data_IF_342080710615
#
_entry.id   IF_342080710615
#
_cell.length_a   1.000
_cell.length_b   1.000
_cell.length_c   1.000
_cell.angle_alpha   90.00
_cell.angle_beta   90.00
_cell.angle_gamma   90.00
#
_symmetry.space_group_name_H-M   'P 1'
#
loop_
_entity.id
_entity.type
_entity.pdbx_description
1 polymer ?
#
# COMPACT_ATOMS: atom_id res chain seq x y z
N UNK A 1 10.45 6.75 -23.71
CA UNK A 1 10.56 5.70 -22.37
C UNK A 1 10.64 6.55 -20.87
N UNK A 2 9.35 6.29 -20.50
CA UNK A 2 8.84 7.38 -19.23
C UNK A 2 10.26 6.62 -18.22
N UNK A 3 10.58 7.07 -17.43
CA UNK A 3 11.09 7.04 -16.51
C UNK A 3 10.18 7.03 -15.14
N UNK A 4 9.72 5.19 -14.77
CA UNK A 4 8.92 5.15 -13.76
C UNK A 4 9.24 5.40 -12.43
N UNK A 5 8.64 6.12 -12.00
CA UNK A 5 8.66 6.86 -10.05
C UNK A 5 9.49 5.17 -9.55
N UNK A 6 10.33 5.44 -8.96
CA UNK A 6 10.78 4.20 -7.91
C UNK A 6 9.74 3.95 -6.90
N UNK A 7 9.92 3.11 -6.40
CA UNK A 7 8.79 2.70 -5.49
C UNK A 7 9.63 3.35 -4.24
N UNK A 8 8.86 3.95 -3.24
CA UNK A 8 9.41 4.46 -1.52
C UNK A 8 9.02 2.78 -1.48
N UNK A 9 9.69 3.09 0.04
CA UNK A 9 9.63 1.71 0.92
C UNK A 9 8.99 1.94 2.53
N UNK A 10 7.60 1.34 1.82
CA UNK A 10 6.26 1.53 3.11
C UNK A 10 7.31 1.64 4.12
N UNK A 11 6.99 2.20 5.22
CA UNK A 11 7.88 2.51 6.76
C UNK A 11 6.77 0.61 7.22
N UNK A 12 7.09 0.21 8.13
CA UNK A 12 6.73 -1.17 8.86
C UNK A 12 5.64 -0.71 9.52
N UNK A 13 5.83 0.06 10.35
CA UNK A 13 5.12 1.22 11.22
C UNK A 13 3.48 1.24 10.99
N UNK A 14 3.98 2.32 9.44
CA UNK A 14 2.88 2.38 8.54
C UNK A 14 2.06 1.45 8.09
N UNK A 15 2.72 0.13 7.52
CA UNK A 15 2.42 -1.24 6.98
C UNK A 15 1.55 -1.87 7.85
N UNK A 16 1.71 -1.64 9.19
CA UNK A 16 1.19 -2.71 10.28
C UNK A 16 0.28 -1.66 10.61
N UNK A 17 -0.04 -0.33 11.01
CA UNK A 17 -0.79 -0.09 11.04
C UNK A 17 -2.00 0.24 9.99
N UNK A 18 -2.00 -0.10 8.59
CA UNK A 18 -2.60 -0.54 8.07
C UNK A 18 -3.21 -1.60 7.79
N UNK A 19 -2.73 -2.84 7.95
CA UNK A 19 -2.95 -4.15 8.67
C UNK A 19 -3.87 -4.26 9.70
N UNK A 20 -3.18 -3.44 10.67
CA UNK A 20 -4.52 -3.56 11.60
C UNK A 20 -6.05 -2.38 11.91
N UNK A 21 -5.89 -1.00 10.54
CA UNK A 21 -6.91 -0.69 10.95
C UNK A 21 -7.81 -1.54 9.58
N UNK A 22 -7.00 -2.42 8.60
CA UNK A 22 -8.17 -3.27 7.61
C UNK A 22 -8.64 -4.31 8.51
N UNK A 23 -8.56 -4.61 9.58
CA UNK A 23 -8.37 -6.27 10.57
C UNK A 23 -7.47 -7.25 9.67
N UNK A 24 -6.70 -6.75 9.00
CA UNK A 24 -6.20 -8.57 8.20
C UNK A 24 -6.93 -8.67 7.28
N UNK A 25 -8.03 -7.67 6.22
CA UNK A 25 -9.03 -7.88 5.62
C UNK A 25 -8.43 -7.13 4.41
N UNK A 26 -8.88 -7.75 3.19
CA UNK A 26 -8.71 -6.82 1.79
C UNK A 26 -9.81 -5.88 1.80
N UNK A 27 -9.70 -4.70 1.77
CA UNK A 27 -11.15 -3.91 1.82
C UNK A 27 -11.92 -3.77 0.47
N UNK A 28 -10.98 -4.52 -0.87
CA UNK A 28 -11.70 -4.78 -2.04
C UNK A 28 -12.56 -6.16 -1.98
N UNK A 29 -11.76 -7.09 -1.35
CA UNK A 29 -12.59 -8.32 -2.03
C UNK A 29 -12.46 -8.97 -1.18
N UNK A 30 -12.03 -8.81 0.67
CA UNK A 30 -12.60 -9.62 1.72
C UNK A 30 -11.52 -10.58 1.93
N UNK A 31 -10.40 -10.85 0.90
CA UNK A 31 -9.53 -12.02 1.30
C UNK A 31 -8.69 -11.59 2.92
N UNK A 32 -8.39 -12.58 3.16
CA UNK A 32 -7.16 -12.39 4.44
C UNK A 32 -5.85 -13.26 4.22
N UNK A 33 -5.16 -13.51 2.75
CA UNK A 33 -4.10 -13.82 2.44
C UNK A 33 -3.40 -13.32 1.28
N UNK A 34 -2.52 -13.40 1.47
CA UNK A 34 -1.02 -12.74 0.38
C UNK A 34 -1.56 -11.39 0.22
N UNK A 35 -1.76 -10.20 1.85
CA UNK A 35 -1.98 -9.02 1.60
C UNK A 35 -1.21 -8.43 1.30
N UNK A 36 -0.91 -7.40 0.57
CA UNK A 36 -0.04 -5.94 0.27
C UNK A 36 -1.08 -4.76 0.51
N UNK A 37 0.30 -3.66 0.97
CA UNK A 37 -0.30 -2.21 1.02
C UNK A 37 0.39 -1.97 0.01
N UNK A 38 -0.25 -0.92 -0.32
CA UNK A 38 0.13 0.29 -1.94
C UNK A 38 -0.63 1.46 -1.33
N UNK A 39 0.27 2.36 -2.81
CA UNK A 39 -0.41 3.85 -2.23
C UNK A 39 -1.73 3.84 -3.44
N UNK A 40 -2.75 4.59 -2.70
CA UNK A 40 -4.08 5.09 -3.23
C UNK A 40 -3.90 5.93 -4.93
N UNK A 41 -2.60 7.03 -3.84
CA UNK A 41 -2.67 7.78 -5.01
C UNK A 41 -1.19 7.49 -5.41
N UNK A 42 -0.65 7.61 -6.77
CA UNK A 42 0.69 6.99 -7.12
C UNK A 42 1.73 8.27 -6.80
N UNK A 43 2.98 7.89 -6.59
CA UNK A 43 3.92 8.99 -6.43
C UNK A 43 4.56 9.32 -7.51
N UNK A 44 4.01 9.22 -8.90
CA UNK A 44 4.26 9.75 -9.98
C UNK A 44 3.16 11.24 -9.76
N UNK A 45 1.99 10.93 -8.95
CA UNK A 45 0.77 11.99 -9.01
C UNK A 45 0.78 12.85 -7.88
N UNK A 46 2.38 12.60 -6.82
CA UNK A 46 2.18 13.52 -5.40
C UNK A 46 1.66 12.78 -4.73
N UNK A 47 1.47 11.31 -4.47
CA UNK A 47 1.22 10.32 -3.51
C UNK A 47 2.44 10.25 -2.72
N UNK A 48 2.10 9.75 -1.33
CA UNK A 48 3.13 9.32 0.00
C UNK A 48 2.83 8.43 1.13
#
# INVERSE_FOLDING_TARGET
MTRKTPRIFIPPEVRQFVFNRDAHTCKSCGSQQELQVDHIIPLAKGGS
#
